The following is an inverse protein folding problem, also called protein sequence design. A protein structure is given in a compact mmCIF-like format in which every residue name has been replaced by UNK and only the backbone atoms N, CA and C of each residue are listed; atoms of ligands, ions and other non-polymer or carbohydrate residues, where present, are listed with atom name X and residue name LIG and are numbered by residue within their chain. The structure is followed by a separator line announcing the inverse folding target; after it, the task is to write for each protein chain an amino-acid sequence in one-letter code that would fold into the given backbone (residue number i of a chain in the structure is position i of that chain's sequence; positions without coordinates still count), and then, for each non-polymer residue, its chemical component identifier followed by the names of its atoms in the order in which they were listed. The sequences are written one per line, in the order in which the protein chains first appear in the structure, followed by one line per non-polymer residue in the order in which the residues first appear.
data_IF_165283305726
#
_entry.id   IF_165283305726
#
_cell.length_a   1.000
_cell.length_b   1.000
_cell.length_c   1.000
_cell.angle_alpha   90.00
_cell.angle_beta   90.00
_cell.angle_gamma   90.00
#
_symmetry.space_group_name_H-M   'P 1'
#
loop_
_entity.id
_entity.type
_entity.pdbx_description
1 polymer ?
#
# COMPACT_ATOMS: atom_id res chain seq x y z
N UNK A 1 69.53 -7.09 28.49
CA UNK A 1 69.85 -7.94 27.03
C UNK A 1 68.59 -6.69 26.38
N UNK A 2 68.93 -5.64 25.78
CA UNK A 2 69.98 -5.14 25.11
C UNK A 2 70.28 -6.42 23.44
N UNK A 3 69.40 -5.81 22.54
CA UNK A 3 69.69 -4.43 21.30
C UNK A 3 69.35 -4.45 20.19
N UNK A 4 68.44 -3.66 19.38
CA UNK A 4 68.58 -2.45 18.50
C UNK A 4 69.17 -2.84 17.37
N UNK A 5 68.91 -2.45 16.07
CA UNK A 5 68.88 -1.08 15.89
C UNK A 5 67.97 -0.93 14.35
N UNK A 6 66.95 -0.62 13.97
CA UNK A 6 67.74 1.22 13.63
C UNK A 6 67.02 0.55 11.48
N UNK A 7 66.44 1.37 10.87
CA UNK A 7 66.68 2.95 10.61
C UNK A 7 65.65 3.76 9.60
N UNK A 8 65.87 4.95 9.88
CA UNK A 8 64.84 5.93 9.50
C UNK A 8 65.63 6.82 8.24
N UNK A 9 64.85 7.14 7.09
CA UNK A 9 65.39 8.27 6.17
C UNK A 9 63.75 8.35 4.86
N UNK A 10 63.61 9.18 4.74
CA UNK A 10 63.78 11.06 5.14
C UNK A 10 63.31 11.15 3.72
N UNK A 11 62.00 11.69 3.32
CA UNK A 11 61.95 13.09 2.92
C UNK A 11 61.96 12.91 1.30
N UNK A 12 61.22 13.46 0.19
CA UNK A 12 60.98 14.57 -0.96
C UNK A 12 59.81 13.66 -1.57
N UNK A 13 58.68 15.25 -2.23
CA UNK A 13 58.85 16.64 -1.90
C UNK A 13 58.46 16.79 -3.12
N UNK A 14 57.31 17.25 -3.74
CA UNK A 14 57.01 18.21 -4.90
C UNK A 14 55.62 18.78 -4.72
N UNK A 15 55.31 20.03 -3.91
CA UNK A 15 54.23 20.34 -4.72
C UNK A 15 54.08 20.78 -5.92
N UNK A 16 52.51 21.08 -6.44
CA UNK A 16 52.18 21.76 -7.58
C UNK A 16 51.02 22.89 -7.42
N UNK A 17 51.23 24.14 -7.11
CA UNK A 17 49.87 25.03 -6.57
C UNK A 17 49.86 25.76 -8.21
N UNK A 18 48.61 25.90 -8.35
CA UNK A 18 48.59 27.27 -9.77
C UNK A 18 46.79 27.37 -9.70
N UNK A 19 46.46 28.38 -9.00
CA UNK A 19 46.15 29.84 -8.95
C UNK A 19 44.92 29.44 -10.15
N UNK A 20 43.78 30.29 -9.36
CA UNK A 20 42.41 31.02 -10.12
C UNK A 20 42.68 31.88 -11.24
N UNK A 21 42.04 31.87 -12.21
CA UNK A 21 41.72 33.31 -13.11
C UNK A 21 40.06 34.19 -12.59
N UNK A 22 40.47 35.22 -12.49
CA UNK A 22 38.91 35.95 -12.49
C UNK A 22 39.09 36.91 -13.11
N UNK A 23 37.54 38.28 -13.82
CA UNK A 23 37.79 39.14 -14.28
C UNK A 23 37.67 38.85 -16.20
N UNK A 24 36.77 39.22 -16.79
CA UNK A 24 35.94 40.69 -16.62
C UNK A 24 34.54 40.70 -17.63
N UNK A 25 33.45 41.71 -17.47
CA UNK A 25 32.95 42.15 -18.35
C UNK A 25 31.38 41.79 -19.35
N UNK A 26 30.58 41.60 -19.19
CA UNK A 26 29.60 42.86 -19.35
C UNK A 26 28.37 42.54 -19.22
N UNK A 27 27.43 44.20 -18.90
CA UNK A 27 26.31 44.03 -18.47
C UNK A 27 25.23 43.41 -19.35
N UNK A 28 24.11 43.24 -18.72
CA UNK A 28 23.05 43.69 -19.41
C UNK A 28 21.69 44.09 -17.82
N UNK A 29 21.20 45.29 -17.31
CA UNK A 29 19.86 45.99 -17.02
C UNK A 29 19.01 45.43 -17.27
N UNK A 30 17.50 45.09 -16.47
CA UNK A 30 16.51 45.54 -16.84
C UNK A 30 15.59 45.72 -15.40
N UNK A 31 15.49 47.09 -15.11
CA UNK A 31 15.03 47.33 -13.65
C UNK A 31 13.47 47.74 -13.62
N UNK A 32 12.78 46.94 -12.43
CA UNK A 32 11.10 47.43 -11.88
C UNK A 32 12.00 47.28 -10.35
N UNK A 33 11.63 47.85 -9.49
CA UNK A 33 10.94 48.99 -9.19
C UNK A 33 10.07 49.49 -8.38
N UNK A 34 10.72 49.10 -6.97
CA UNK A 34 9.41 49.26 -5.72
C UNK A 34 9.34 50.52 -5.24
N UNK A 35 8.07 50.61 -4.96
CA UNK A 35 7.51 51.60 -4.05
C UNK A 35 6.43 51.11 -3.02
N UNK A 36 6.87 51.28 -1.97
CA UNK A 36 5.96 51.23 -0.32
C UNK A 36 5.17 53.03 -0.44
N UNK A 37 4.08 52.99 0.00
CA UNK A 37 3.70 53.65 1.10
C UNK A 37 2.00 52.70 1.55
N UNK A 38 2.07 52.99 2.96
CA UNK A 38 0.56 52.96 4.17
C UNK A 38 -0.40 54.05 3.17
N UNK A 39 -1.68 53.09 3.42
CA UNK A 39 -2.95 54.00 4.62
C UNK A 39 -4.08 53.12 4.92
N UNK A 40 -4.47 53.32 5.67
CA UNK A 40 -5.95 52.77 6.08
C UNK A 40 -6.52 54.34 6.99
N UNK A 41 -7.80 54.62 7.38
CA UNK A 41 -9.11 53.44 7.79
C UNK A 41 -10.32 54.56 7.18
N UNK A 42 -11.40 53.55 7.10
CA UNK A 42 -12.77 53.79 7.41
C UNK A 42 -13.79 52.56 6.53
N UNK A 43 -14.60 52.32 8.33
CA UNK A 43 -16.12 51.71 7.86
C UNK A 43 -16.96 52.35 7.19
N UNK A 44 -17.58 51.34 6.33
CA UNK A 44 -19.13 51.97 6.08
C UNK A 44 -19.80 50.55 5.46
N UNK A 45 -20.95 50.42 6.14
CA UNK A 45 -22.09 49.51 6.38
C UNK A 45 -22.39 49.69 4.31
N UNK A 46 -22.87 48.89 4.12
CA UNK A 46 -24.40 48.33 3.55
C UNK A 46 -24.92 47.17 2.70
N UNK A 47 -25.85 46.69 3.01
CA UNK A 47 -26.30 45.41 2.23
C UNK A 47 -26.56 45.14 1.20
N UNK A 48 -26.26 44.05 0.50
CA UNK A 48 -27.53 43.14 -0.39
C UNK A 48 -27.22 42.34 -1.28
N UNK A 49 -27.86 40.89 -1.30
CA UNK A 49 -28.61 40.04 -2.48
C UNK A 49 -27.43 39.62 -4.07
N UNK A 50 -27.80 38.72 -3.83
CA UNK A 50 -27.66 37.78 -5.05
C UNK A 50 -26.55 36.97 -5.45
N UNK A 51 -26.60 35.40 -5.54
CA UNK A 51 -26.29 34.66 -6.04
C UNK A 51 -25.33 34.17 -7.13
N UNK A 52 -24.41 33.86 -6.20
CA UNK A 52 -23.38 32.89 -6.90
C UNK A 52 -23.67 31.46 -7.28
N UNK A 53 -23.92 31.05 -8.94
CA UNK A 53 -23.83 29.70 -9.18
C UNK A 53 -22.23 29.06 -9.07
N UNK A 54 -22.67 28.15 -8.12
CA UNK A 54 -20.98 27.26 -8.16
C UNK A 54 -21.20 26.51 -9.15
N UNK A 55 -20.02 26.60 -10.01
CA UNK A 55 -20.15 25.66 -11.21
C UNK A 55 -19.69 24.36 -10.98
N UNK A 56 -20.10 23.30 -10.29
CA UNK A 56 -19.70 21.87 -10.12
C UNK A 56 -19.21 20.99 -11.53
N UNK A 57 -18.30 21.33 -12.24
CA UNK A 57 -17.38 20.07 -13.07
C UNK A 57 -17.87 19.30 -12.74
N UNK A 58 -18.83 18.73 -13.76
CA UNK A 58 -19.19 16.81 -13.93
C UNK A 58 -18.15 16.77 -14.64
N UNK A 59 -17.11 15.82 -14.46
CA UNK A 59 -16.30 15.18 -15.18
C UNK A 59 -16.74 13.64 -15.70
N UNK A 60 -17.84 14.05 -17.36
CA UNK A 60 -17.89 13.16 -18.03
C UNK A 60 -16.86 12.49 -18.91
N UNK A 61 -17.47 11.21 -18.59
CA UNK A 61 -16.10 10.12 -19.56
C UNK A 61 -16.58 10.07 -21.19
N UNK A 62 -15.12 10.83 -21.82
CA UNK A 62 -15.19 10.24 -23.22
C UNK A 62 -16.10 8.87 -23.73
N UNK A 63 -16.66 9.30 -24.60
CA UNK A 63 -17.94 8.54 -24.82
C UNK A 63 -16.94 6.71 -25.35
N UNK A 64 -17.92 6.07 -24.65
CA UNK A 64 -17.91 4.61 -24.50
C UNK A 64 -19.05 3.89 -25.81
N UNK A 65 -18.55 3.92 -27.05
CA UNK A 65 -19.47 3.45 -27.55
C UNK A 65 -20.28 1.99 -27.45
N UNK A 66 -21.07 1.85 -26.35
CA UNK A 66 -21.99 0.70 -26.65
C UNK A 66 -22.81 0.04 -27.22
N UNK A 67 -22.19 -0.86 -28.52
CA UNK A 67 -23.60 -1.41 -29.18
C UNK A 67 -24.41 -2.22 -28.43
N UNK A 68 -25.56 -1.46 -29.08
CA UNK A 68 -26.88 -1.88 -28.58
C UNK A 68 -27.61 -3.36 -28.97
N UNK A 69 -26.68 -4.23 -27.71
CA UNK A 69 -27.02 -5.44 -27.71
C UNK A 69 -26.73 -6.49 -26.73
N UNK A 70 -25.87 -5.70 -25.63
CA UNK A 70 -25.34 -6.58 -24.62
C UNK A 70 -25.75 -6.15 -23.27
N UNK A 71 -26.21 -7.51 -23.04
CA UNK A 71 -27.11 -7.64 -21.40
C UNK A 71 -26.28 -6.78 -20.22
N UNK A 72 -26.30 -6.10 -19.50
CA UNK A 72 -25.34 -5.20 -18.71
C UNK A 72 -24.90 -5.87 -17.20
N UNK A 73 -25.36 -7.08 -17.47
CA UNK A 73 -25.21 -8.63 -16.41
C UNK A 73 -24.94 -9.67 -16.79
N UNK A 74 -24.02 -10.33 -16.26
CA UNK A 74 -24.29 -12.07 -16.54
C UNK A 74 -25.52 -12.72 -15.76
N UNK A 75 -25.83 -13.54 -16.38
CA UNK A 75 -27.37 -14.53 -15.95
C UNK A 75 -27.11 -14.82 -14.80
N UNK A 76 -25.35 -15.43 -14.40
CA UNK A 76 -25.13 -15.84 -13.35
C UNK A 76 -23.89 -15.10 -12.38
N UNK A 77 -23.69 -15.01 -11.20
CA UNK A 77 -22.59 -14.69 -11.00
C UNK A 77 -21.04 -15.60 -11.21
N UNK A 78 -20.40 -15.01 -11.80
CA UNK A 78 -18.56 -15.61 -12.27
C UNK A 78 -17.97 -15.54 -11.15
N UNK A 79 -17.87 -15.51 -9.63
CA UNK A 79 -17.61 -15.85 -8.67
C UNK A 79 -18.53 -16.04 -7.49
N UNK A 80 -18.96 -17.69 -6.73
CA UNK A 80 -19.89 -17.67 -5.69
C UNK A 80 -19.65 -17.08 -4.35
N UNK A 81 -20.74 -16.22 -4.13
CA UNK A 81 -20.94 -15.71 -3.02
C UNK A 81 -22.31 -15.93 -1.73
N UNK A 82 -21.97 -15.94 -1.06
CA UNK A 82 -23.26 -16.13 0.09
C UNK A 82 -23.64 -14.58 0.82
N UNK A 83 -24.87 -13.91 0.68
CA UNK A 83 -25.07 -12.69 1.10
C UNK A 83 -25.71 -12.85 2.52
N UNK A 84 -25.26 -13.47 3.47
CA UNK A 84 -25.98 -13.53 4.34
C UNK A 84 -25.42 -13.25 5.95
N UNK A 85 -26.43 -12.61 6.83
CA UNK A 85 -25.56 -12.99 8.13
C UNK A 85 -24.91 -13.72 8.60
N UNK A 86 -25.33 -14.80 8.72
CA UNK A 86 -24.72 -15.98 9.23
C UNK A 86 -23.26 -16.35 8.37
N UNK A 87 -23.30 -16.00 7.19
CA UNK A 87 -22.01 -16.07 6.42
C UNK A 87 -21.26 -14.80 6.97
N UNK A 88 -21.11 -13.87 7.20
CA UNK A 88 -20.92 -12.58 7.60
C UNK A 88 -20.22 -12.87 9.35
N UNK A 89 -21.15 -13.71 10.16
CA UNK A 89 -20.48 -14.28 11.47
C UNK A 89 -19.77 -15.31 11.64
N UNK A 90 -19.96 -16.10 10.25
CA UNK A 90 -18.65 -17.44 10.38
C UNK A 90 -17.44 -16.84 9.49
N UNK A 91 -17.31 -15.72 8.74
CA UNK A 91 -16.10 -14.88 8.52
C UNK A 91 -15.51 -13.76 9.64
N UNK A 92 -16.17 -13.47 9.87
CA UNK A 92 -15.73 -12.91 10.81
C UNK A 92 -15.08 -13.92 12.27
N UNK A 93 -15.67 -14.77 12.84
CA UNK A 93 -15.48 -16.04 13.74
C UNK A 93 -13.89 -16.28 12.81
N UNK A 94 -13.75 -16.88 11.54
CA UNK A 94 -13.05 -17.44 10.96
C UNK A 94 -11.23 -16.44 10.85
N UNK A 95 -11.64 -15.20 10.64
CA UNK A 95 -10.38 -14.05 10.89
C UNK A 95 -10.08 -14.07 12.15
N UNK A 96 -11.39 -14.00 13.61
CA UNK A 96 -11.00 -13.38 14.71
C UNK A 96 -10.43 -14.98 15.72
N UNK A 97 -10.34 -16.11 15.06
CA UNK A 97 -9.59 -17.36 15.76
C UNK A 97 -8.24 -17.65 14.89
N UNK A 98 -8.30 -16.96 13.71
CA UNK A 98 -7.07 -17.43 13.13
C UNK A 98 -5.71 -17.43 14.19
N UNK A 99 -5.22 -17.93 13.61
CA UNK A 99 -3.82 -18.44 14.66
C UNK A 99 -2.52 -19.01 13.01
N UNK A 100 -1.12 -18.31 12.97
CA UNK A 100 -0.70 -18.92 12.06
C UNK A 100 -0.48 -20.45 12.07
N UNK A 101 -0.02 -20.94 11.27
CA UNK A 101 0.04 -22.32 11.46
C UNK A 101 1.56 -23.02 11.88
N UNK A 102 2.45 -21.66 11.88
CA UNK A 102 3.97 -21.80 12.69
C UNK A 102 3.55 -21.64 13.84
N UNK A 103 4.09 -22.48 14.75
CA UNK A 103 4.05 -22.75 16.10
C UNK A 103 5.16 -21.32 16.67
N UNK A 104 6.74 -21.11 15.83
CA UNK A 104 6.97 -19.56 16.37
C UNK A 104 6.54 -18.38 15.83
N UNK A 105 5.53 -18.48 15.42
CA UNK A 105 4.75 -17.22 14.83
C UNK A 105 3.53 -16.65 15.63
N UNK A 106 3.07 -15.74 16.43
CA UNK A 106 2.28 -15.51 16.93
C UNK A 106 1.02 -14.70 16.36
N UNK A 107 1.76 -13.91 14.95
CA UNK A 107 0.88 -13.27 13.95
C UNK A 107 1.32 -13.06 12.91
N UNK A 108 0.46 -13.29 11.99
CA UNK A 108 0.70 -13.33 10.13
C UNK A 108 1.19 -11.80 9.66
N UNK A 109 1.89 -10.92 10.01
CA UNK A 109 2.12 -9.60 9.09
C UNK A 109 1.60 -9.91 7.63
N UNK A 110 0.51 -8.89 7.07
CA UNK A 110 0.70 -8.78 5.45
C UNK A 110 0.66 -7.61 5.47
N UNK A 111 1.57 -7.12 4.29
CA UNK A 111 2.19 -5.89 3.46
C UNK A 111 0.96 -5.50 2.51
N UNK A 112 0.18 -4.00 2.72
CA UNK A 112 -0.50 -3.33 1.53
C UNK A 112 0.28 -2.33 0.48
N UNK A 113 0.50 -2.86 -0.55
CA UNK A 113 1.39 -2.17 -1.40
C UNK A 113 0.37 -1.60 -2.43
N UNK A 114 0.54 -0.46 -3.05
CA UNK A 114 -0.07 0.21 -4.55
C UNK A 114 0.32 1.44 -4.32
N UNK A 115 -0.45 2.32 -5.19
CA UNK A 115 -0.44 3.75 -6.02
C UNK A 115 -1.17 4.55 -4.98
N UNK A 116 -0.12 5.93 -4.60
CA UNK A 116 -1.17 6.86 -3.94
C UNK A 116 -2.46 7.07 -3.77
N UNK A 117 -3.61 6.69 -2.94
CA UNK A 117 -5.02 6.91 -3.26
C UNK A 117 -5.58 5.80 -3.79
N UNK A 118 -4.87 4.64 -3.77
CA UNK A 118 -5.62 3.23 -4.03
C UNK A 118 -6.69 2.76 -3.25
N UNK A 119 -6.30 3.17 -1.88
CA UNK A 119 -7.57 2.77 -0.84
C UNK A 119 -6.73 1.91 0.11
N UNK A 120 -5.56 1.88 0.27
CA UNK A 120 -4.90 0.89 0.86
C UNK A 120 -5.45 0.88 2.28
N UNK A 121 -5.34 2.14 3.45
CA UNK A 121 -5.63 2.63 4.12
C UNK A 121 -6.76 2.47 4.56
N UNK A 122 -7.82 2.78 3.52
CA UNK A 122 -9.41 2.97 3.81
C UNK A 122 -9.55 1.55 4.06
N UNK A 123 -9.42 0.25 3.17
CA UNK A 123 -9.26 -1.05 3.60
C UNK A 123 -9.21 -1.17 4.89
N UNK A 124 -7.78 -1.18 5.35
CA UNK A 124 -7.46 -1.37 7.43
C UNK A 124 -8.41 -0.90 7.54
N UNK A 125 -9.16 0.84 7.22
CA UNK A 125 -9.83 1.19 8.25
C UNK A 125 -11.79 0.33 8.15
N UNK A 126 -12.01 -0.24 7.44
CA UNK A 126 -12.97 -0.69 6.79
C UNK A 126 -12.87 -2.16 7.81
N UNK A 127 -11.85 -2.73 7.49
CA UNK A 127 -11.72 -4.19 8.06
C UNK A 127 -11.78 -3.94 9.44
N UNK A 128 -11.27 -2.94 9.95
CA UNK A 128 -11.28 -2.62 11.48
C UNK A 128 -12.73 -2.45 11.94
N UNK A 129 -13.72 -1.37 11.31
CA UNK A 129 -15.24 -0.93 11.26
C UNK A 129 -15.72 -2.13 11.54
N UNK A 130 -15.81 -2.99 10.73
CA UNK A 130 -16.41 -4.21 10.35
C UNK A 130 -16.58 -5.37 12.17
N UNK A 131 -15.32 -5.31 12.75
CA UNK A 131 -14.70 -5.91 14.06
C UNK A 131 -15.38 -5.01 14.99
N UNK A 132 -15.06 -3.65 15.16
CA UNK A 132 -15.78 -2.55 16.13
C UNK A 132 -17.08 -2.51 16.05
N UNK A 133 -17.61 -2.93 15.07
CA UNK A 133 -19.57 -3.37 15.45
C UNK A 133 -19.62 -2.08 14.56
N UNK A 134 -19.21 -0.81 14.64
CA UNK A 134 -19.34 0.69 13.81
C UNK A 134 -18.17 1.38 12.56
N UNK A 135 -18.99 2.15 11.70
CA UNK A 135 -17.95 2.88 11.04
C UNK A 135 -16.69 3.45 11.74
N UNK A 136 -15.39 2.98 11.62
CA UNK A 136 -14.43 3.84 12.35
C UNK A 136 -13.43 4.51 11.51
N UNK A 137 -13.26 5.89 11.12
CA UNK A 137 -12.29 6.51 10.59
C UNK A 137 -10.44 6.71 11.62
N UNK A 138 -10.41 5.35 11.49
CA UNK A 138 -8.89 5.18 12.60
C UNK A 138 -7.68 5.60 11.72
N UNK A 139 -7.84 5.06 10.47
CA UNK A 139 -6.62 5.26 9.60
C UNK A 139 -6.75 6.69 8.78
N UNK A 140 -5.98 7.32 9.31
CA UNK A 140 -6.16 9.13 8.37
C UNK A 140 -6.12 9.06 7.34
N UNK A 141 -7.44 8.64 6.81
CA UNK A 141 -8.11 9.14 5.63
C UNK A 141 -8.01 10.64 5.68
N UNK A 142 -6.99 11.02 5.34
CA UNK A 142 -6.66 12.86 5.12
C UNK A 142 -5.20 12.63 3.99
N UNK A 143 -5.46 13.57 3.00
CA UNK A 143 -4.66 13.80 1.91
C UNK A 143 -3.58 14.84 3.04
N UNK A 144 -2.68 14.82 2.71
CA UNK A 144 -1.33 15.34 3.53
C UNK A 144 -0.67 15.25 4.87
N UNK A 145 0.40 14.63 4.35
CA UNK A 145 1.60 14.03 5.55
C UNK A 145 2.28 13.80 4.58
N UNK A 146 3.37 14.04 4.26
CA UNK A 146 4.64 14.14 3.26
C UNK A 146 5.68 12.77 4.42
N UNK A 147 5.36 12.26 5.21
CA UNK A 147 5.86 11.16 5.85
C UNK A 147 5.78 9.75 6.05
N UNK A 148 6.75 8.75 5.52
CA UNK A 148 6.36 7.62 5.42
C UNK A 148 6.33 6.33 6.08
N UNK A 149 5.28 6.30 6.74
CA UNK A 149 5.17 5.17 8.05
C UNK A 149 4.90 4.24 7.73
N UNK A 150 5.66 2.96 8.04
CA UNK A 150 5.51 1.64 8.23
C UNK A 150 4.26 1.47 9.40
N UNK A 151 3.37 1.63 9.30
CA UNK A 151 1.90 1.11 10.58
C UNK A 151 1.50 0.28 10.36
N UNK A 152 1.92 -0.67 11.40
CA UNK A 152 1.08 -2.21 11.71
C UNK A 152 -0.30 -1.53 12.74
N UNK A 153 -1.55 -2.43 12.12
CA UNK A 153 -2.75 -2.24 11.99
C UNK A 153 -3.14 -3.98 12.68
N UNK A 154 -3.44 -3.64 13.89
CA UNK A 154 -4.09 -5.03 14.33
C UNK A 154 -5.03 -4.93 13.83
N UNK A 155 -5.96 -6.35 13.67
CA UNK A 155 -7.05 -6.56 13.92
C UNK A 155 -7.54 -7.06 14.96
N UNK A 156 -8.27 -6.61 16.09
CA UNK A 156 -9.10 -7.21 17.17
C UNK A 156 -10.00 -8.02 16.81
N UNK A 157 -10.38 -9.48 17.60
CA UNK A 157 -11.43 -9.51 17.42
C UNK A 157 -12.09 -8.68 18.20
N UNK A 158 -13.72 -9.69 18.46
CA UNK A 158 -14.75 -8.95 19.00
C UNK A 158 -14.55 -8.15 20.30
N UNK A 159 -15.06 -6.67 20.82
CA UNK A 159 -14.59 -6.26 22.19
C UNK A 159 -14.41 -7.17 23.65
N UNK A 160 -13.51 -7.56 23.90
CA UNK A 160 -12.64 -8.40 24.86
C UNK A 160 -12.58 -9.47 24.47
N UNK A 161 -11.65 -9.88 23.62
CA UNK A 161 -10.79 -10.88 22.90
C UNK A 161 -9.53 -10.79 22.66
N UNK A 162 -8.60 -11.63 22.42
CA UNK A 162 -7.36 -11.39 22.72
C UNK A 162 -7.38 -11.05 20.62
N UNK A 163 -6.18 -10.24 20.57
CA UNK A 163 -6.13 -9.77 19.21
C UNK A 163 -6.03 -11.25 18.69
N UNK A 164 -6.19 -10.85 16.92
CA UNK A 164 -6.17 -12.05 15.92
C UNK A 164 -4.73 -11.97 15.40
N UNK A 165 -4.49 -13.22 15.15
CA UNK A 165 -3.47 -13.33 14.79
C UNK A 165 -2.70 -13.19 13.77
N UNK A 166 -3.11 -12.03 13.15
CA UNK A 166 -2.64 -10.88 11.96
C UNK A 166 -2.96 -9.51 11.88
N UNK A 167 -2.16 -9.17 11.25
CA UNK A 167 -1.38 -7.80 11.49
C UNK A 167 -1.28 -7.02 10.35
N UNK A 168 -2.09 -6.39 9.38
CA UNK A 168 -1.99 -5.47 8.35
C UNK A 168 -1.28 -4.71 8.27
N UNK A 169 -0.27 -4.48 7.52
CA UNK A 169 0.93 -3.20 7.32
C UNK A 169 0.47 -2.01 6.46
N UNK A 170 0.34 -0.97 6.59
CA UNK A 170 0.04 0.05 5.60
C UNK A 170 1.41 0.59 5.47
N UNK A 171 1.70 0.78 4.36
CA UNK A 171 3.21 2.01 3.78
C UNK A 171 2.59 2.88 3.22
N UNK A 172 2.91 3.86 2.70
CA UNK A 172 2.72 5.01 1.72
C UNK A 172 2.66 4.45 0.58
N UNK A 173 1.92 5.39 -0.27
CA UNK A 173 1.71 4.10 -2.01
C UNK A 173 3.39 4.43 -2.73
N UNK A 174 2.98 3.37 -3.85
CA UNK A 174 4.07 3.82 -4.90
C UNK A 174 3.89 5.03 -5.38
N UNK A 175 5.19 5.82 -5.57
CA UNK A 175 4.80 6.90 -6.90
C UNK A 175 5.24 6.59 -7.62
N UNK A 176 5.26 7.62 -9.06
CA UNK A 176 5.20 7.49 -10.43
C UNK A 176 6.61 8.26 -10.80
N UNK A 177 8.11 7.30 -11.29
CA UNK A 177 9.00 7.45 -11.68
C UNK A 177 9.85 8.19 -10.91
N UNK A 178 11.26 7.62 -10.56
CA UNK A 178 12.58 7.62 -10.15
C UNK A 178 12.70 8.33 -9.29
N UNK A 179 12.04 9.27 -8.53
CA UNK A 179 12.32 9.76 -7.60
C UNK A 179 11.42 10.59 -6.52
N UNK A 180 10.29 9.82 -6.11
CA UNK A 180 9.78 10.54 -5.11
C UNK A 180 8.47 9.40 -4.21
N UNK A 181 8.86 7.84 -4.63
CA UNK A 181 8.47 7.16 -3.77
C UNK A 181 9.59 5.97 -3.09
N UNK A 182 8.68 5.20 -2.29
CA UNK A 182 9.54 4.25 -1.63
C UNK A 182 10.22 3.39 -2.35
N UNK A 183 11.98 3.10 -2.77
CA UNK A 183 12.89 2.36 -2.97
C UNK A 183 12.21 0.69 -3.31
N UNK A 184 12.60 -0.19 -4.41
CA UNK A 184 12.67 -0.79 -4.25
C UNK A 184 13.29 -1.94 -3.23
N UNK A 185 14.45 -1.47 -3.14
CA UNK A 185 14.98 -2.03 -1.73
C UNK A 185 14.85 -1.69 -0.10
N UNK A 186 13.68 -0.36 -0.45
CA UNK A 186 13.03 0.35 1.00
C UNK A 186 11.64 -1.28 1.08
N UNK A 187 11.12 -1.69 0.26
CA UNK A 187 10.23 -2.24 0.10
C UNK A 187 10.58 -3.46 0.29
N UNK A 188 11.45 -4.05 -0.28
CA UNK A 188 12.39 -5.61 0.17
C UNK A 188 12.67 -5.55 1.18
N UNK A 189 13.30 -4.51 1.73
CA UNK A 189 13.65 -4.32 3.75
C UNK A 189 12.66 -4.41 4.40
N UNK A 190 11.58 -4.28 3.87
CA UNK A 190 10.37 -4.34 4.96
C UNK A 190 9.74 -5.58 5.01
N UNK A 191 9.90 -6.32 3.64
CA UNK A 191 9.38 -7.71 3.20
C UNK A 191 10.38 -8.93 4.33
N UNK A 192 11.46 -8.19 4.33
CA UNK A 192 12.59 -9.01 5.13
C UNK A 192 12.36 -9.01 6.30
N UNK A 193 11.65 -8.11 6.64
CA UNK A 193 11.64 -7.35 8.33
C UNK A 193 12.88 -6.38 9.43
N UNK A 194 13.53 -5.89 8.01
CA UNK A 194 14.83 -5.07 8.65
C UNK A 194 13.87 -4.04 9.09
N UNK A 195 12.90 -3.36 8.74
CA UNK A 195 12.72 -2.03 8.92
C UNK A 195 12.04 -2.21 10.12
N UNK A 196 12.00 -1.57 11.36
CA UNK A 196 11.55 -1.22 12.49
C UNK A 196 9.71 -0.65 12.69
N UNK A 197 9.03 -0.84 13.48
CA UNK A 197 7.58 -0.30 13.39
C UNK A 197 8.18 0.99 13.37
N UNK A 198 7.11 2.29 12.87
CA UNK A 198 7.17 3.36 13.09
C UNK A 198 8.22 4.03 12.20
N UNK A 199 9.30 3.32 11.32
CA UNK A 199 10.47 3.93 10.47
C UNK A 199 9.28 4.72 9.58
N UNK A 200 9.93 6.63 9.51
CA UNK A 200 9.35 6.90 8.59
C UNK A 200 10.32 6.97 7.23
N UNK A 201 10.39 6.25 6.43
CA UNK A 201 10.98 6.71 5.19
C UNK A 201 10.84 8.28 4.47
N UNK A 202 12.20 8.25 3.72
CA UNK A 202 12.12 8.97 2.84
C UNK A 202 13.00 8.87 1.57
N UNK A 203 12.33 9.65 0.33
CA UNK A 203 12.85 9.19 -0.95
C UNK A 203 14.61 10.01 -1.19
N UNK A 204 15.14 10.85 -0.15
CA UNK A 204 16.63 10.59 0.53
C UNK A 204 17.32 10.07 0.79
N UNK A 205 16.72 9.09 1.10
CA UNK A 205 17.75 8.10 2.87
C UNK A 205 16.69 7.22 2.55
N UNK A 206 17.23 5.97 1.60
CA UNK A 206 16.99 4.68 1.49
C UNK A 206 17.16 3.91 3.16
N UNK A 207 16.50 2.98 3.33
CA UNK A 207 17.11 2.40 4.70
C UNK A 207 18.31 1.42 4.27
N UNK A 208 19.08 1.39 4.85
CA UNK A 208 20.36 0.93 5.10
C UNK A 208 20.57 0.27 6.87
N UNK A 209 21.84 -0.59 7.11
CA UNK A 209 21.66 -1.17 8.01
C UNK A 209 22.53 0.02 9.29
N UNK A 210 22.71 1.51 8.77
CA UNK A 210 22.87 2.27 9.79
C UNK A 210 21.44 3.47 10.05
N UNK A 211 20.47 2.57 9.77
CA UNK A 211 18.87 3.49 10.24
C UNK A 211 18.56 2.89 11.12
N UNK A 212 18.44 3.73 12.02
CA UNK A 212 18.12 3.76 13.65
C UNK A 212 16.81 2.97 13.75
N UNK A 213 17.39 1.82 14.55
CA UNK A 213 16.44 0.20 14.70
C UNK A 213 16.20 -0.40 13.78
N UNK A 214 17.71 -0.33 12.89
CA UNK A 214 17.69 -1.16 11.60
C UNK A 214 17.55 -3.06 12.24
N UNK A 215 16.92 -3.66 12.25
CA UNK A 215 16.76 -5.19 12.66
C UNK A 215 17.91 -5.93 11.67
N UNK A 216 19.09 -6.40 11.98
CA UNK A 216 20.50 -6.64 11.55
C UNK A 216 20.02 -8.42 11.04
N UNK A 217 19.36 -8.86 11.71
CA UNK A 217 19.10 -10.37 11.81
C UNK A 217 17.03 -10.94 12.09
N UNK A 218 16.59 -10.63 11.08
CA UNK A 218 14.80 -10.48 11.44
C UNK A 218 14.42 -11.70 11.71
N UNK A 219 13.92 -12.24 12.96
CA UNK A 219 13.21 -13.26 13.37
C UNK A 219 11.81 -13.71 12.24
N UNK A 220 11.71 -14.85 11.61
CA UNK A 220 10.70 -15.18 11.05
C UNK A 220 9.14 -14.11 11.60
N UNK A 221 8.80 -13.79 12.79
CA UNK A 221 7.80 -12.92 13.38
C UNK A 221 8.24 -11.54 12.37
N UNK A 222 9.68 -11.23 12.49
CA UNK A 222 9.52 -9.46 11.94
C UNK A 222 8.89 -9.60 10.24
N UNK A 223 8.97 -10.66 10.03
CA UNK A 223 9.14 -10.96 8.44
C UNK A 223 7.68 -10.53 7.44
N UNK A 224 7.59 -10.09 6.48
CA UNK A 224 6.20 -10.07 5.96
C UNK A 224 5.83 -11.91 4.98
N UNK A 225 4.65 -12.11 5.63
CA UNK A 225 4.51 -13.47 5.04
C UNK A 225 3.22 -13.50 4.33
N UNK A 226 2.68 -12.45 3.66
CA UNK A 226 1.91 -12.33 2.38
C UNK A 226 1.91 -10.57 1.82
N UNK A 227 1.75 -10.34 0.25
CA UNK A 227 1.78 -9.55 0.06
C UNK A 227 0.72 -9.03 -0.88
N UNK A 228 -0.32 -7.93 -0.36
CA UNK A 228 -1.55 -7.06 -0.80
C UNK A 228 -0.97 -6.24 -2.02
N UNK A 229 -1.18 -6.49 -3.74
CA UNK A 229 -0.99 -5.27 -4.43
C UNK A 229 -2.58 -4.63 -4.34
N UNK A 230 -2.80 -3.02 -4.39
CA UNK A 230 -4.08 -2.73 -3.55
C UNK A 230 -3.96 -1.58 -5.48
N UNK A 231 -5.15 -1.57 -6.17
CA UNK A 231 -5.30 -0.79 -7.47
C UNK A 231 -6.67 -0.31 -7.05
N UNK A 232 -7.14 1.46 -7.66
CA UNK A 232 -7.99 1.34 -7.52
C UNK A 232 -8.93 1.65 -8.85
N UNK A 233 -10.35 0.57 -8.81
CA UNK A 233 -10.91 0.48 -10.02
C UNK A 233 -10.82 1.52 -10.98
N UNK A 234 -11.42 2.53 -10.28
CA UNK A 234 -11.79 3.89 -11.34
C UNK A 234 -10.29 4.18 -12.10
N UNK A 235 -9.21 4.37 -11.36
CA UNK A 235 -7.93 4.82 -12.14
C UNK A 235 -7.14 3.42 -12.79
N UNK A 236 -7.55 2.39 -12.92
CA UNK A 236 -6.70 1.22 -13.53
C UNK A 236 -5.97 1.22 -14.58
N UNK A 237 -6.92 2.39 -15.75
CA UNK A 237 -6.75 2.42 -17.27
C UNK A 237 -5.99 3.90 -17.15
N UNK A 238 -5.97 4.84 -16.16
CA UNK A 238 -5.04 5.99 -15.79
C UNK A 238 -3.69 5.77 -15.10
N UNK A 239 -3.15 4.55 -14.92
CA UNK A 239 -1.98 4.54 -14.33
C UNK A 239 -1.32 4.60 -15.25
N UNK A 240 0.04 4.89 -15.19
CA UNK A 240 1.26 5.45 -15.93
C UNK A 240 1.57 3.69 -16.55
N UNK A 241 2.21 3.51 -17.47
CA UNK A 241 3.08 2.63 -18.15
C UNK A 241 3.99 2.07 -17.23
N UNK A 242 5.20 3.06 -16.99
CA UNK A 242 6.38 2.20 -15.95
C UNK A 242 4.89 2.09 -14.79
N UNK A 243 4.33 2.02 -14.25
CA UNK A 243 4.04 1.08 -12.46
C UNK A 243 3.76 -0.03 -13.11
N UNK A 244 2.95 -0.84 -14.52
CA UNK A 244 3.59 -2.24 -14.55
C UNK A 244 4.68 -2.68 -14.63
N UNK A 245 5.70 -2.01 -14.87
CA UNK A 245 6.87 -2.40 -14.49
C UNK A 245 7.29 -2.78 -13.08
N UNK A 246 7.33 -1.59 -12.30
CA UNK A 246 7.47 -1.69 -11.21
C UNK A 246 6.80 -2.75 -10.37
N UNK A 247 5.06 -2.72 -10.59
CA UNK A 247 4.78 -4.05 -10.30
C UNK A 247 5.53 -5.44 -10.75
N UNK A 248 5.95 -5.33 -11.88
CA UNK A 248 6.24 -6.91 -12.62
C UNK A 248 7.99 -7.17 -11.80
N UNK A 249 8.54 -5.66 -11.54
CA UNK A 249 9.64 -6.01 -10.80
C UNK A 249 9.54 -6.64 -8.89
N UNK A 250 8.75 -5.86 -8.31
CA UNK A 250 8.10 -6.33 -7.06
C UNK A 250 7.63 -7.64 -6.97
N UNK A 251 6.89 -8.25 -7.89
CA UNK A 251 6.41 -9.57 -7.90
C UNK A 251 7.65 -10.26 -8.14
N UNK A 252 8.47 -10.49 -8.67
CA UNK A 252 9.64 -11.64 -9.33
C UNK A 252 10.12 -10.96 -8.31
N UNK A 253 10.74 -10.57 -6.91
CA UNK A 253 11.14 -10.29 -6.31
C UNK A 253 10.81 -10.62 -4.68
N UNK A 254 9.61 -10.37 -4.80
CA UNK A 254 8.65 -11.60 -3.87
C UNK A 254 8.56 -12.73 -3.99
N UNK A 255 8.52 -13.07 -5.22
CA UNK A 255 8.50 -14.58 -5.51
C UNK A 255 9.73 -15.22 -5.02
N UNK A 256 10.86 -14.54 -5.64
CA UNK A 256 12.05 -14.98 -5.26
C UNK A 256 12.47 -15.08 -3.71
N UNK A 257 11.68 -14.32 -2.70
CA UNK A 257 11.70 -14.96 -1.32
C UNK A 257 10.74 -15.90 -0.52
N UNK A 258 9.92 -16.57 -1.51
CA UNK A 258 8.88 -17.21 -1.18
C UNK A 258 7.85 -16.27 -0.37
N UNK A 259 7.40 -15.47 -1.12
CA UNK A 259 6.23 -15.08 -0.24
C UNK A 259 5.06 -14.58 -1.42
N UNK A 260 4.19 -15.29 -0.88
CA UNK A 260 2.63 -15.21 -1.32
C UNK A 260 1.92 -13.90 -1.56
N UNK A 261 1.29 -13.38 -2.87
CA UNK A 261 1.12 -12.32 -3.34
C UNK A 261 -0.36 -12.40 -3.74
N UNK A 262 -1.30 -11.52 -3.52
CA UNK A 262 -2.90 -11.40 -3.61
C UNK A 262 -3.06 -9.97 -4.32
N UNK A 263 -4.07 -9.88 -4.96
CA UNK A 263 -4.80 -8.28 -5.34
C UNK A 263 -6.04 -8.04 -4.66
N UNK A 264 -5.77 -6.80 -4.44
CA UNK A 264 -7.65 -6.25 -4.23
C UNK A 264 -7.66 -4.93 -5.26
N UNK A 265 -8.99 -5.11 -5.86
CA UNK A 265 -9.59 -3.83 -6.61
C UNK A 265 -10.24 -3.06 -5.95
N UNK A 266 -10.17 -2.29 -5.66
CA UNK A 266 -10.94 -1.08 -4.52
C UNK A 266 -11.54 -0.41 -5.56
N UNK A 267 -12.35 0.75 -5.16
CA UNK A 267 -13.55 1.61 -5.50
C UNK A 267 -14.82 0.77 -6.65
N UNK A 268 -15.02 -0.24 -6.17
CA UNK A 268 -15.51 -1.18 -7.72
C UNK A 268 -17.27 -0.40 -7.63
N UNK A 269 -17.58 0.53 -6.53
CA UNK A 269 -18.83 1.25 -6.80
C UNK A 269 -18.92 2.12 -7.21
N UNK A 270 -17.18 2.77 -7.92
CA UNK A 270 -17.45 4.33 -8.92
C UNK A 270 -17.05 4.17 -10.14
N UNK A 271 -16.83 3.05 -10.40
CA UNK A 271 -17.22 2.35 -11.76
C UNK A 271 -18.18 1.48 -12.33
N UNK A 272 -19.22 0.74 -11.54
CA UNK A 272 -20.30 0.57 -11.58
C UNK A 272 -21.55 1.11 -10.78
N UNK A 273 -22.59 2.07 -11.45
CA UNK A 273 -23.67 2.51 -10.71
C UNK A 273 -24.21 1.42 -9.80
N UNK A 274 -24.62 0.35 -10.39
CA UNK A 274 -25.55 -0.77 -9.94
C UNK A 274 -24.68 -1.66 -8.53
N UNK A 275 -23.53 -1.59 -8.63
CA UNK A 275 -22.78 -2.20 -7.94
C UNK A 275 -22.95 -1.10 -6.40
N UNK A 276 -22.72 0.09 -6.63
CA UNK A 276 -22.75 1.51 -5.69
C UNK A 276 -24.29 1.62 -4.88
N UNK A 277 -25.20 0.82 -5.67
CA UNK A 277 -26.19 0.67 -5.09
C UNK A 277 -26.19 -0.31 -4.16
N UNK A 278 -25.82 -1.59 -4.91
CA UNK A 278 -25.63 -3.02 -4.07
C UNK A 278 -25.01 -3.84 -4.50
N UNK A 279 -23.62 -3.79 -3.80
CA UNK A 279 -22.44 -4.79 -3.71
C UNK A 279 -22.74 -6.02 -4.04
N UNK A 280 -23.91 -7.00 -4.10
CA UNK A 280 -24.26 -7.94 -4.69
C UNK A 280 -23.78 -8.25 -5.88
N UNK A 281 -24.01 -7.54 -6.49
CA UNK A 281 -23.70 -7.20 -8.51
C UNK A 281 -22.36 -7.12 -8.30
N UNK A 282 -21.10 -7.00 -7.45
CA UNK A 282 -19.83 -6.89 -7.84
C UNK A 282 -19.55 -8.14 -8.90
N UNK A 283 -20.17 -9.62 -8.80
CA UNK A 283 -19.57 -10.52 -9.48
C UNK A 283 -20.80 -11.15 -10.61
N UNK A 284 -21.47 -9.80 -10.68
CA UNK A 284 -22.99 -9.97 -11.68
C UNK A 284 -22.27 -8.74 -12.97
N UNK A 285 -21.86 -7.89 -12.20
CA UNK A 285 -21.39 -6.75 -13.47
C UNK A 285 -20.53 -6.64 -14.34
N UNK A 286 -20.87 -6.67 -15.48
CA UNK A 286 -19.77 -6.88 -16.55
C UNK A 286 -18.57 -5.64 -16.79
N UNK A 287 -19.12 -5.07 -16.39
CA UNK A 287 -17.83 -3.78 -15.89
C UNK A 287 -17.05 -3.98 -15.09
N UNK A 288 -17.35 -4.49 -13.69
CA UNK A 288 -16.70 -5.11 -12.71
C UNK A 288 -15.63 -6.00 -13.52
N UNK A 289 -15.99 -6.90 -13.69
CA UNK A 289 -15.64 -7.89 -14.98
C UNK A 289 -14.15 -7.92 -15.60
N UNK A 290 -14.72 -6.86 -16.38
CA UNK A 290 -13.71 -5.95 -17.35
C UNK A 290 -12.21 -5.31 -16.95
N UNK A 291 -12.67 -4.40 -15.75
CA UNK A 291 -12.03 -4.04 -15.10
C UNK A 291 -10.77 -4.76 -14.43
N UNK A 292 -11.51 -5.47 -13.60
CA UNK A 292 -10.64 -6.81 -12.82
C UNK A 292 -9.55 -7.60 -14.27
N UNK A 293 -10.20 -8.02 -15.28
CA UNK A 293 -9.24 -8.27 -16.37
C UNK A 293 -8.05 -7.28 -16.82
N UNK A 294 -8.53 -5.86 -16.78
CA UNK A 294 -7.29 -5.15 -17.03
C UNK A 294 -6.23 -4.79 -15.97
N UNK A 295 -6.93 -4.62 -14.29
CA UNK A 295 -6.24 -5.08 -12.92
C UNK A 295 -5.10 -5.95 -13.31
N UNK A 296 -5.84 -7.50 -13.69
CA UNK A 296 -5.13 -8.07 -13.96
C UNK A 296 -3.38 -8.36 -14.68
N UNK A 297 -4.07 -7.24 -16.13
CA UNK A 297 -3.09 -7.28 -16.86
C UNK A 297 -2.02 -5.73 -16.36
N UNK A 298 -2.56 -4.97 -15.49
CA UNK A 298 -1.75 -4.27 -15.12
C UNK A 298 -0.65 -4.92 -14.00
N UNK A 299 -1.66 -5.76 -13.02
CA UNK A 299 -0.26 -6.24 -11.99
C UNK A 299 0.55 -7.62 -12.83
N UNK A 300 0.22 -8.29 -14.15
CA UNK A 300 0.65 -9.51 -14.34
C UNK A 300 0.31 -10.84 -13.26
N UNK A 301 -1.00 -10.27 -13.15
CA UNK A 301 -1.98 -11.84 -11.98
C UNK A 301 -3.07 -12.19 -13.00
N UNK A 302 -3.47 -12.93 -12.52
CA UNK A 302 -4.36 -13.89 -13.06
C UNK A 302 -5.67 -13.47 -12.27
N UNK A 303 -6.85 -13.48 -12.89
CA UNK A 303 -7.82 -12.50 -12.18
C UNK A 303 -8.43 -13.26 -11.00
N UNK A 304 -8.08 -14.64 -10.64
CA UNK A 304 -8.36 -15.67 -9.83
C UNK A 304 -8.00 -15.07 -8.58
N UNK A 305 -6.31 -14.53 -8.39
CA UNK A 305 -5.33 -13.69 -7.21
C UNK A 305 -6.24 -12.22 -7.13
N UNK A 306 -7.38 -11.64 -7.70
CA UNK A 306 -7.92 -10.55 -7.67
C UNK A 306 -9.22 -10.22 -6.85
N UNK A 307 -9.35 -9.71 -5.84
CA UNK A 307 -10.34 -9.53 -5.78
C UNK A 307 -11.47 -8.39 -5.17
N UNK A 308 -12.20 -8.20 -5.84
CA UNK A 308 -12.82 -7.12 -5.75
C UNK A 308 -13.20 -6.94 -4.29
N UNK A 309 -13.36 -5.86 -3.41
CA UNK A 309 -13.65 -4.83 -2.56
C UNK A 309 -14.47 -3.32 -2.73
N UNK A 310 -15.35 -2.81 -1.86
CA UNK A 310 -16.01 -1.67 -1.70
C UNK A 310 -15.81 -1.95 -0.18
N UNK A 311 -14.77 -0.44 0.07
CA UNK A 311 -14.30 0.25 1.54
C UNK A 311 -15.63 1.46 1.67
N UNK A 312 -15.57 1.07 3.03
CA UNK A 312 -16.23 2.03 4.10
C UNK A 312 -15.56 3.35 4.17
N UNK A 313 -16.43 4.44 3.18
CA UNK A 313 -15.51 5.64 3.16
C UNK A 313 -16.80 7.05 2.98
N UNK A 314 -18.12 6.88 3.18
CA UNK A 314 -19.31 7.71 3.00
C UNK A 314 -19.72 7.46 3.67
N UNK A 315 -20.34 6.18 4.03
CA UNK A 315 -21.12 5.33 5.06
C UNK A 315 -21.00 5.82 6.72
N UNK A 316 -22.20 5.76 7.36
CA UNK A 316 -22.31 5.79 8.73
C UNK A 316 -22.37 4.57 9.14
N UNK A 317 -23.12 3.64 9.20
CA UNK A 317 -23.30 2.09 10.00
C UNK A 317 -22.69 1.23 8.91
N UNK A 318 -22.50 -0.15 8.81
CA UNK A 318 -22.10 -1.03 8.33
C UNK A 318 -23.25 -1.60 7.45
N UNK A 319 -22.97 -2.41 6.64
CA UNK A 319 -24.35 -3.15 5.52
C UNK A 319 -23.29 -4.63 5.50
N UNK A 320 -24.26 -5.53 5.64
CA UNK A 320 -23.94 -6.74 5.93
C UNK A 320 -23.46 -7.44 4.42
N UNK A 321 -23.55 -6.88 3.28
CA UNK A 321 -22.87 -7.47 2.07
C UNK A 321 -21.77 -6.53 2.21
N UNK A 322 -21.41 -5.44 2.57
CA UNK A 322 -19.80 -4.97 2.26
C UNK A 322 -19.21 -5.44 3.07
N UNK A 323 -19.61 -5.81 4.34
CA UNK A 323 -18.56 -6.62 5.34
C UNK A 323 -18.41 -7.85 4.66
N UNK A 324 -19.37 -8.80 4.46
CA UNK A 324 -19.01 -10.29 3.85
C UNK A 324 -18.18 -9.78 2.86
N UNK A 325 -18.10 -9.01 1.67
CA UNK A 325 -17.21 -8.85 0.40
C UNK A 325 -15.58 -8.53 1.16
N UNK A 326 -15.53 -7.74 2.37
CA UNK A 326 -14.48 -6.95 3.08
C UNK A 326 -13.56 -8.63 3.43
N UNK A 327 -14.75 -9.26 4.54
CA UNK A 327 -13.89 -10.39 5.44
C UNK A 327 -13.73 -11.28 4.44
N UNK A 328 -14.20 -11.56 3.48
CA UNK A 328 -14.11 -12.75 2.07
C UNK A 328 -12.83 -12.41 1.43
N UNK A 329 -12.21 -10.98 1.75
CA UNK A 329 -10.69 -10.68 0.95
C UNK A 329 -10.29 -10.63 2.37
N UNK A 330 -10.38 -10.61 3.45
CA UNK A 330 -9.18 -10.44 4.74
C UNK A 330 -9.02 -12.78 4.77
N UNK A 331 -10.36 -12.96 4.77
CA UNK A 331 -10.21 -14.52 4.69
C UNK A 331 -9.21 -15.42 3.93
N UNK A 332 -9.19 -14.65 2.53
CA UNK A 332 -8.34 -14.80 0.94
C UNK A 332 -7.21 -14.86 1.72
N UNK A 333 -6.89 -13.35 1.89
CA UNK A 333 -5.85 -12.96 2.48
C UNK A 333 -4.55 -13.90 3.05
N UNK A 334 -5.36 -14.29 4.38
CA UNK A 334 -4.90 -15.62 5.65
C UNK A 334 -4.69 -16.67 4.88
N UNK A 335 -5.89 -17.65 4.00
CA UNK A 335 -5.29 -18.32 3.28
C UNK A 335 -3.58 -18.33 2.69
N UNK A 336 -3.57 -17.35 1.76
CA UNK A 336 -2.32 -17.28 1.41
C UNK A 336 -1.21 -17.07 2.17
N UNK A 337 -0.75 -16.53 3.46
CA UNK A 337 -0.48 -15.85 4.51
C UNK A 337 0.02 -17.46 5.20
N UNK A 338 -1.19 -18.45 5.10
CA UNK A 338 -0.77 -19.68 5.41
C UNK A 338 -0.20 -20.90 4.68
N UNK A 339 -0.20 -20.81 3.12
CA UNK A 339 0.53 -21.21 2.29
C UNK A 339 1.75 -20.87 2.41
N UNK A 340 2.83 -19.76 3.18
CA UNK A 340 3.74 -19.00 3.22
C UNK A 340 4.19 -20.35 4.46
N UNK A 341 3.76 -20.22 5.74
CA UNK A 341 3.91 -20.94 6.88
C UNK A 341 4.35 -22.60 6.31
N UNK A 342 3.54 -23.17 5.57
CA UNK A 342 3.52 -24.38 4.73
C UNK A 342 4.67 -24.82 3.91
N UNK A 343 5.13 -23.53 3.08
CA UNK A 343 5.80 -23.88 2.12
C UNK A 343 7.52 -24.10 3.17
N UNK A 344 7.69 -23.29 4.19
CA UNK A 344 8.41 -22.72 5.01
C UNK A 344 9.35 -23.96 5.82
N UNK A 345 7.97 -24.41 6.74
CA UNK A 345 7.92 -25.77 7.62
C UNK A 345 8.53 -26.89 6.89
N UNK A 346 7.75 -26.75 5.21
CA UNK A 346 8.44 -27.83 4.62
C UNK A 346 10.08 -28.02 4.43
N UNK A 347 10.44 -26.92 4.90
CA UNK A 347 12.13 -26.76 4.08
C UNK A 347 13.22 -26.98 5.42
N UNK A 348 12.74 -26.65 6.42
CA UNK A 348 13.24 -27.32 7.71
C UNK A 348 13.82 -29.03 8.06
N UNK A 349 12.33 -29.61 7.47
CA UNK A 349 12.65 -31.26 7.80
C UNK A 349 13.00 -31.80 7.17
N UNK A 350 14.01 -31.38 5.29
CA UNK A 350 14.46 -32.53 4.70
C UNK A 350 16.20 -32.28 5.07
N UNK A 351 17.20 -31.84 6.07
CA UNK A 351 18.02 -32.00 6.83
C UNK A 351 18.25 -33.54 7.49
N UNK A 352 18.72 -34.52 6.56
CA UNK A 352 19.03 -35.67 7.47
C UNK A 352 20.15 -35.11 8.82
N UNK A 353 19.70 -35.35 10.02
CA UNK A 353 20.82 -35.42 10.86
C UNK A 353 21.49 -36.56 10.54
N UNK A 354 22.96 -36.85 10.09
CA UNK A 354 24.17 -37.45 10.06
C UNK A 354 24.38 -36.71 11.69
N UNK A 355 24.11 -38.53 12.30
CA UNK A 355 24.68 -39.08 13.54
C UNK A 355 26.20 -39.67 12.86
N UNK A 356 26.73 -38.76 13.41
CA UNK A 356 28.22 -39.10 13.29
C UNK A 356 28.54 -39.41 14.52
N UNK A 357 28.89 -41.27 14.81
CA UNK A 357 28.69 -41.94 16.02
C UNK A 357 30.41 -42.19 15.72
N UNK A 358 31.20 -41.58 16.91
CA UNK A 358 32.65 -42.19 16.62
C UNK A 358 32.43 -42.39 18.50
#
# INVERSE_FOLDING_TARGET
MQNERGEIIGSSGFNFLSTLPTTNTTAARFTIGTTLVNDAPSQITSKSSMGRKENRSSYRFPDMEVSSAAQPYLVSQWRDMEWTEEQRTNLMKTVSSYRPSCGEVTRAQVLLLGPVGAGKSSFISSVQSVFNGRVTNRAMVGSFSSSFTKKPYNIHGQKGEDPTGVVLCDIMGLSNGEMTGLSLHDVLSVIKGHVPEGHKFSPSQPVTCETVGYVRRPSLQDQIHCVVFVVDASKVMSYPKGLSTTFQQLREHISDLGVHQVALLTHVDKVCPDTAKDVTNVYKSNIIQEVMNKAGALLGMSTSYIVPVKNYSSELNLDVNTDVLLLHAVDHILQYADLYFQDNTTQDTELPKVKTSY
#
